data_IF_469899159668
#
_entry.id   IF_469899159668
#
_cell.length_a   1.000
_cell.length_b   1.000
_cell.length_c   1.000
_cell.angle_alpha   90.00
_cell.angle_beta   90.00
_cell.angle_gamma   90.00
#
_symmetry.space_group_name_H-M   'P 1'
#
loop_
_entity.id
_entity.type
_entity.pdbx_description
1 polymer ?
#
# COMPACT_ATOMS: atom_id res chain seq x y z
N UNK A 1 -14.19 -16.58 -9.71
CA UNK A 1 -13.05 -16.52 -10.56
C UNK A 1 -13.39 -14.99 -10.90
N UNK A 2 -13.95 -14.77 -11.77
CA UNK A 2 -13.85 -13.00 -12.20
C UNK A 2 -13.95 -12.31 -11.12
N UNK A 3 -14.99 -12.30 -10.23
CA UNK A 3 -15.42 -11.45 -9.12
C UNK A 3 -13.79 -11.82 -8.41
N UNK A 4 -13.18 -12.21 -8.25
CA UNK A 4 -12.03 -12.12 -7.25
C UNK A 4 -10.75 -11.34 -7.98
N UNK A 5 -11.08 -11.81 -9.80
CA UNK A 5 -10.33 -10.33 -10.30
C UNK A 5 -10.54 -9.50 -10.76
N UNK A 6 -11.98 -8.81 -10.24
CA UNK A 6 -12.11 -7.32 -10.22
C UNK A 6 -12.14 -6.87 -8.28
N UNK A 7 -12.13 -7.76 -7.89
CA UNK A 7 -12.15 -7.09 -6.18
C UNK A 7 -10.39 -7.39 -6.20
N UNK A 8 -9.45 -8.14 -6.49
CA UNK A 8 -7.87 -7.72 -6.12
C UNK A 8 -7.45 -6.28 -7.00
N UNK A 9 -8.36 -6.45 -8.64
CA UNK A 9 -7.78 -5.28 -9.14
C UNK A 9 -8.02 -4.10 -8.60
N UNK A 10 -9.16 -3.90 -7.66
CA UNK A 10 -9.54 -2.86 -7.31
C UNK A 10 -8.74 -2.83 -5.94
N UNK A 11 -8.87 -3.74 -5.38
CA UNK A 11 -7.72 -3.25 -4.23
C UNK A 11 -6.55 -2.67 -4.89
N UNK A 12 -5.90 -3.55 -5.47
CA UNK A 12 -4.35 -2.67 -5.92
C UNK A 12 -4.59 -1.72 -6.48
N UNK A 13 -5.75 -0.84 -7.13
CA UNK A 13 -6.06 0.19 -7.54
C UNK A 13 -5.89 1.43 -6.16
N UNK A 14 -7.19 1.36 -5.60
CA UNK A 14 -7.62 2.05 -4.37
C UNK A 14 -6.38 2.41 -3.16
N UNK A 15 -5.56 1.37 -2.92
CA UNK A 15 -4.92 0.99 -1.36
C UNK A 15 -3.83 2.02 -1.89
N UNK A 16 -3.06 1.83 -2.75
CA UNK A 16 -2.03 2.66 -3.84
C UNK A 16 -2.09 3.95 -3.94
N UNK A 17 -3.77 4.68 -4.28
CA UNK A 17 -4.02 5.84 -4.68
C UNK A 17 -4.19 6.41 -3.26
N UNK A 18 -4.74 5.84 -1.97
CA UNK A 18 -4.87 6.53 -0.84
C UNK A 18 -3.22 6.53 -0.32
N UNK A 19 -2.61 5.66 -0.35
CA UNK A 19 -1.48 6.18 0.43
C UNK A 19 -0.56 7.27 -0.42
N UNK A 20 -0.62 7.48 -1.52
CA UNK A 20 0.20 7.96 -2.33
C UNK A 20 -0.47 9.51 -2.02
N UNK A 21 -2.23 9.94 -2.01
CA UNK A 21 -2.60 10.84 -1.64
C UNK A 21 -1.79 11.40 -0.22
N UNK A 22 -2.52 10.39 0.99
CA UNK A 22 -1.62 10.80 2.31
C UNK A 22 -0.30 10.84 2.06
N UNK A 23 0.97 10.38 1.70
CA UNK A 23 1.72 10.58 1.26
C UNK A 23 2.08 12.36 0.77
N UNK A 24 1.56 12.60 0.24
CA UNK A 24 1.89 14.02 -0.75
C UNK A 24 1.13 14.80 -0.27
N UNK A 25 0.10 15.01 0.59
CA UNK A 25 -0.30 16.29 1.67
C UNK A 25 0.49 15.94 2.83
N UNK A 26 1.25 14.88 3.65
CA UNK A 26 1.92 14.71 5.01
C UNK A 26 3.22 14.71 5.27
N UNK A 27 3.46 13.95 4.34
CA UNK A 27 5.27 13.48 4.50
C UNK A 27 6.00 14.46 3.89
N UNK A 28 6.29 14.88 2.83
CA UNK A 28 6.68 16.08 2.11
C UNK A 28 6.61 17.59 2.89
N UNK A 29 5.40 17.61 3.60
CA UNK A 29 5.68 18.79 4.39
C UNK A 29 5.92 19.23 5.78
N UNK A 30 5.94 17.42 6.21
CA UNK A 30 6.59 17.19 7.65
C UNK A 30 7.97 17.55 7.75
N UNK A 31 8.14 16.23 6.94
CA UNK A 31 9.76 15.63 6.59
C UNK A 31 10.62 16.51 5.37
N UNK A 32 9.97 17.30 4.44
CA UNK A 32 10.60 17.92 3.55
C UNK A 32 11.33 16.92 2.71
N UNK A 33 10.32 15.52 2.23
CA UNK A 33 10.53 14.61 1.35
C UNK A 33 9.96 14.90 0.26
N UNK A 34 10.33 14.20 -1.07
CA UNK A 34 9.68 14.81 -2.68
C UNK A 34 8.27 13.47 -2.71
N UNK A 35 7.13 14.35 -3.51
CA UNK A 35 6.04 13.54 -3.77
C UNK A 35 6.65 12.52 -4.24
N UNK A 36 5.43 11.45 -4.24
CA UNK A 36 5.19 10.54 -4.81
C UNK A 36 4.44 10.11 -5.75
N UNK A 37 4.76 9.24 -6.80
CA UNK A 37 3.66 9.20 -8.18
C UNK A 37 2.78 7.64 -7.58
N UNK A 38 1.88 7.33 -8.16
CA UNK A 38 1.11 6.18 -8.23
C UNK A 38 1.61 4.60 -8.03
N UNK A 39 2.09 4.82 -9.10
CA UNK A 39 3.56 3.93 -8.79
C UNK A 39 4.65 3.55 -7.66
N UNK A 40 5.26 4.55 -7.54
CA UNK A 40 6.03 4.79 -6.43
C UNK A 40 5.13 4.46 -5.17
N UNK A 41 3.62 4.70 -4.81
CA UNK A 41 2.89 4.66 -3.39
C UNK A 41 2.73 2.88 -3.70
N UNK A 42 2.49 2.15 -4.91
CA UNK A 42 2.51 0.83 -5.17
C UNK A 42 3.77 0.04 -4.76
N UNK A 43 5.02 0.32 -5.18
CA UNK A 43 5.65 -0.17 -4.91
C UNK A 43 6.38 0.18 -3.26
N UNK A 44 6.23 1.15 -3.04
CA UNK A 44 6.32 0.97 -1.02
C UNK A 44 5.26 0.11 -0.40
N UNK A 45 4.48 0.26 -1.21
CA UNK A 45 3.40 -0.93 -0.31
C UNK A 45 3.72 -2.18 0.05
N UNK A 46 4.46 -2.42 -1.38
CA UNK A 46 4.81 -3.85 -1.74
C UNK A 46 5.83 -4.17 -0.64
N UNK A 47 6.98 -3.19 -1.18
CA UNK A 47 8.22 -3.12 0.41
C UNK A 47 7.56 -3.22 1.88
N UNK A 48 6.78 -2.53 2.04
CA UNK A 48 6.20 -2.74 3.21
C UNK A 48 5.09 -3.81 3.87
N UNK A 49 4.58 -4.76 3.14
CA UNK A 49 4.27 -5.87 3.00
C UNK A 49 4.98 -6.59 3.15
N UNK A 50 6.42 -6.90 2.41
CA UNK A 50 7.17 -8.06 2.66
C UNK A 50 7.87 -7.75 4.08
N UNK A 51 8.21 -6.07 4.22
CA UNK A 51 9.01 -6.26 5.90
C UNK A 51 8.15 -6.49 7.26
N UNK A 52 6.65 -6.04 7.17
CA UNK A 52 5.42 -5.58 8.07
C UNK A 52 4.53 -6.72 7.60
N UNK A 53 4.29 -7.30 6.75
CA UNK A 53 3.18 -8.24 6.35
C UNK A 53 3.19 -9.83 7.32
N UNK A 54 4.56 -10.27 7.51
CA UNK A 54 4.49 -11.69 7.85
C UNK A 54 4.02 -12.06 9.74
N UNK A 55 3.66 -10.87 10.29
CA UNK A 55 3.32 -10.95 11.63
C UNK A 55 1.53 -11.42 12.12
N UNK A 56 1.12 -11.49 10.89
CA UNK A 56 -0.42 -11.91 11.14
C UNK A 56 -1.08 -13.07 10.64
N UNK A 57 0.21 -14.04 9.85
CA UNK A 57 -0.46 -15.16 9.68
C UNK A 57 0.44 -16.02 10.74
N UNK A 58 1.43 -15.84 11.60
CA UNK A 58 1.82 -17.00 12.56
C UNK A 58 1.36 -17.38 13.53
N UNK A 59 0.18 -16.43 13.66
CA UNK A 59 -0.82 -16.82 14.87
C UNK A 59 -2.20 -17.42 14.83
N UNK A 60 -1.85 -17.91 13.81
CA UNK A 60 -3.24 -19.04 13.65
C UNK A 60 -2.70 -20.18 15.00
N UNK A 61 -3.03 -20.11 16.26
CA UNK A 61 -3.39 -21.09 17.29
C UNK A 61 -4.62 -21.84 16.81
N UNK A 62 -4.41 -23.37 16.26
CA UNK A 62 -5.75 -24.19 16.21
C UNK A 62 -6.78 -24.40 17.73
#
# INVERSE_FOLDING_TARGET
MELVIFLIFFFVSVVPAILQWLWNTTIPDIFRLPKITYWQALRLLLIASMLFGQGAALNYKP
#
